data_IF_696240222833
#
_entry.id   IF_696240222833
#
_cell.length_a   1.000
_cell.length_b   1.000
_cell.length_c   1.000
_cell.angle_alpha   90.00
_cell.angle_beta   90.00
_cell.angle_gamma   90.00
#
_symmetry.space_group_name_H-M   'P 1'
#
loop_
_entity.id
_entity.type
_entity.pdbx_description
1 polymer ?
#
# COMPACT_ATOMS: atom_id res chain seq x y z
N UNK A 1 4.00 15.21 -7.83
CA UNK A 1 4.71 13.91 -8.60
C UNK A 1 5.11 12.89 -8.36
N UNK A 2 4.51 12.15 -9.69
CA UNK A 2 5.00 10.48 -9.24
C UNK A 2 6.68 10.83 -9.00
N UNK A 3 7.43 10.08 -8.53
CA UNK A 3 8.68 9.82 -8.17
C UNK A 3 9.34 9.65 -9.67
N UNK A 4 10.16 10.76 -9.95
CA UNK A 4 10.89 10.88 -11.09
C UNK A 4 12.30 11.81 -10.86
N UNK A 5 13.38 10.62 -11.65
CA UNK A 5 14.96 11.93 -11.48
C UNK A 5 15.33 11.98 -10.03
N UNK A 6 15.33 12.10 -9.04
CA UNK A 6 16.07 12.46 -8.14
C UNK A 6 17.03 11.32 -7.63
N UNK A 7 18.13 11.63 -7.34
CA UNK A 7 19.34 10.69 -7.30
C UNK A 7 19.10 10.58 -5.33
N UNK A 8 18.62 9.83 -5.00
CA UNK A 8 18.29 9.63 -3.38
C UNK A 8 19.78 9.08 -2.66
N UNK A 9 20.86 8.85 -3.62
CA UNK A 9 22.22 8.60 -2.68
C UNK A 9 22.52 9.59 -1.93
N UNK A 10 21.92 10.64 -2.40
CA UNK A 10 22.95 11.50 -2.28
C UNK A 10 22.08 13.48 -1.23
N UNK A 11 21.09 12.57 -0.39
CA UNK A 11 20.23 12.94 0.26
C UNK A 11 19.79 11.96 1.52
N UNK A 12 20.15 12.73 2.38
CA UNK A 12 19.73 12.41 3.94
C UNK A 12 18.18 12.14 4.22
N UNK A 13 18.13 11.29 4.93
CA UNK A 13 16.24 10.80 5.35
C UNK A 13 15.57 12.32 6.17
N UNK A 14 16.61 13.06 6.99
CA UNK A 14 15.91 13.65 7.80
C UNK A 14 15.90 15.28 6.89
N UNK A 15 16.67 15.37 6.19
CA UNK A 15 16.56 16.57 4.95
C UNK A 15 15.50 16.81 4.25
N UNK A 16 14.56 16.83 4.59
CA UNK A 16 13.55 17.43 3.68
C UNK A 16 12.95 16.43 2.46
N UNK A 17 13.56 15.61 2.54
CA UNK A 17 13.47 14.16 1.36
C UNK A 17 12.27 13.80 1.18
N UNK A 18 11.27 14.42 1.31
CA UNK A 18 9.72 14.03 1.13
C UNK A 18 9.37 15.03 -0.07
N UNK A 19 10.31 16.34 0.27
CA UNK A 19 9.70 17.63 0.01
C UNK A 19 9.28 18.03 -1.29
N UNK A 20 10.18 17.01 -2.27
CA UNK A 20 9.82 17.04 -3.69
C UNK A 20 9.43 15.78 -4.22
N UNK A 21 8.84 15.17 -3.87
CA UNK A 21 7.90 13.80 -3.33
C UNK A 21 6.51 13.71 -2.82
N UNK A 22 5.29 13.54 -3.66
CA UNK A 22 4.23 13.29 -2.95
C UNK A 22 4.17 11.45 -2.68
N UNK A 23 4.45 11.40 -1.55
CA UNK A 23 4.44 9.88 -1.48
C UNK A 23 3.06 9.30 -1.36
N UNK A 24 2.03 9.71 -1.61
CA UNK A 24 0.77 9.13 -1.88
C UNK A 24 0.58 9.65 -2.90
N UNK A 25 0.94 10.40 -3.78
CA UNK A 25 0.04 10.24 -5.63
C UNK A 25 1.24 9.22 -6.07
N UNK A 26 2.30 9.60 -5.70
CA UNK A 26 3.48 7.99 -6.28
C UNK A 26 3.44 6.59 -6.38
N UNK A 27 2.66 6.59 -5.10
CA UNK A 27 2.29 5.36 -4.95
C UNK A 27 0.98 5.05 -5.78
N UNK A 28 0.21 5.67 -5.72
CA UNK A 28 -1.31 5.45 -6.34
C UNK A 28 -1.32 5.29 -7.66
N UNK A 29 0.05 6.68 -8.81
CA UNK A 29 0.42 6.65 -9.55
C UNK A 29 0.69 5.23 -10.93
N UNK A 30 1.46 4.24 -9.56
CA UNK A 30 1.73 3.06 -10.67
C UNK A 30 1.05 2.09 -10.78
N UNK A 31 -0.65 2.23 -9.95
CA UNK A 31 -1.62 1.37 -10.02
C UNK A 31 -2.86 1.95 -10.31
N UNK A 32 -3.12 3.07 -10.46
CA UNK A 32 -4.09 3.59 -10.57
C UNK A 32 -4.47 4.42 -12.40
N UNK A 33 -3.66 3.99 -13.29
CA UNK A 33 -3.85 4.49 -14.42
C UNK A 33 -3.80 5.76 -14.36
N UNK A 34 -2.99 6.95 -13.40
CA UNK A 34 -2.69 7.93 -13.64
C UNK A 34 -1.30 8.24 -14.88
N UNK A 35 -0.47 7.14 -14.51
CA UNK A 35 0.61 7.02 -15.33
C UNK A 35 0.35 6.25 -16.48
N UNK A 36 0.63 6.02 -18.03
CA UNK A 36 -0.18 5.05 -19.09
C UNK A 36 1.28 4.22 -18.78
N UNK A 37 1.06 2.65 -19.08
CA UNK A 37 1.76 1.37 -19.15
C UNK A 37 3.45 2.05 -19.26
N UNK A 38 3.55 2.59 -20.72
CA UNK A 38 5.01 3.07 -20.93
C UNK A 38 5.65 4.11 -20.49
N UNK A 39 4.70 4.87 -19.60
CA UNK A 39 5.50 6.50 -18.50
C UNK A 39 5.79 5.62 -17.49
N UNK A 40 5.26 4.53 -16.75
CA UNK A 40 5.42 3.98 -15.62
C UNK A 40 6.58 3.57 -15.14
N UNK A 41 7.82 3.52 -14.51
CA UNK A 41 8.97 3.75 -14.51
C UNK A 41 9.42 2.31 -13.39
N UNK A 42 8.19 1.84 -13.22
CA UNK A 42 8.57 0.36 -11.76
C UNK A 42 8.27 -0.34 -12.51
N UNK A 43 7.54 -0.42 -13.77
CA UNK A 43 6.73 -1.57 -14.41
C UNK A 43 8.09 -2.43 -15.40
N UNK A 44 8.34 -3.28 -15.00
CA UNK A 44 8.95 -4.37 -15.86
C UNK A 44 8.65 -5.05 -16.91
N UNK A 45 7.43 -5.94 -16.20
CA UNK A 45 6.31 -6.98 -17.17
C UNK A 45 4.97 -6.71 -16.23
N UNK A 46 3.63 -6.38 -17.74
CA UNK A 46 2.81 -6.30 -17.29
C UNK A 46 1.85 -7.60 -17.93
N UNK A 47 0.67 -8.05 -17.31
CA UNK A 47 -0.27 -8.58 -17.59
C UNK A 47 -1.09 -7.90 -18.66
N UNK A 48 -1.30 -8.08 -20.31
CA UNK A 48 -1.86 -7.19 -21.13
C UNK A 48 -3.41 -6.99 -20.95
N UNK A 49 -3.91 -8.06 -20.14
CA UNK A 49 -5.64 -7.95 -20.00
C UNK A 49 -6.31 -6.73 -18.93
N UNK A 50 -6.73 -5.98 -19.82
CA UNK A 50 -7.42 -4.74 -19.13
C UNK A 50 -9.08 -4.67 -19.00
N UNK A 51 -9.44 -5.49 -20.05
CA UNK A 51 -10.80 -5.60 -20.27
C UNK A 51 -11.59 -7.63 -19.75
N UNK A 52 -12.58 -7.05 -19.69
CA UNK A 52 -13.05 -8.23 -19.75
C UNK A 52 -13.13 -9.17 -18.08
N UNK A 53 -13.63 -10.72 -18.25
CA UNK A 53 -13.79 -11.07 -16.69
C UNK A 53 -12.12 -11.54 -16.36
N UNK A 54 -11.80 -11.34 -14.85
CA UNK A 54 -10.75 -11.25 -15.01
C UNK A 54 -9.88 -10.54 -14.74
N UNK A 55 -10.13 -9.52 -15.54
CA UNK A 55 -9.52 -8.21 -15.57
C UNK A 55 -8.95 -7.30 -14.51
N UNK A 56 -8.23 -6.21 -14.08
CA UNK A 56 -7.94 -5.54 -13.52
C UNK A 56 -9.09 -4.64 -13.77
N UNK A 57 -9.56 -4.23 -14.77
CA UNK A 57 -10.58 -3.26 -14.75
C UNK A 57 -11.97 -4.48 -13.97
N UNK A 58 -12.42 -5.21 -14.15
CA UNK A 58 -13.22 -6.02 -13.11
C UNK A 58 -12.75 -6.13 -11.84
N UNK A 59 -11.47 -6.07 -10.92
CA UNK A 59 -10.88 -5.99 -10.04
C UNK A 59 -11.24 -4.97 -9.27
N UNK A 60 -11.36 -3.35 -9.85
CA UNK A 60 -11.34 -2.33 -9.54
C UNK A 60 -12.86 -1.97 -9.46
N UNK A 61 -13.80 -2.36 -10.05
CA UNK A 61 -15.33 -2.57 -10.02
C UNK A 61 -15.57 -3.91 -8.70
N UNK A 62 -14.86 -3.98 -8.25
CA UNK A 62 -15.16 -4.96 -7.23
C UNK A 62 -14.83 -4.45 -5.81
N UNK A 63 -13.56 -3.64 -5.91
CA UNK A 63 -13.25 -2.51 -5.28
C UNK A 63 -13.88 -1.33 -4.64
N UNK A 64 -14.59 -1.19 -5.70
CA UNK A 64 -15.57 0.08 -5.30
C UNK A 64 -16.90 0.12 -4.46
N UNK A 65 -17.04 0.79 -3.38
CA UNK A 65 -18.07 0.70 -2.19
C UNK A 65 -20.00 0.85 -3.19
N UNK A 66 -20.77 0.07 -2.50
CA UNK A 66 -22.02 0.00 -2.98
C UNK A 66 -22.61 1.22 -3.54
N UNK A 67 -22.38 1.80 -2.38
CA UNK A 67 -23.12 3.16 -2.46
C UNK A 67 -22.45 4.24 -3.30
N UNK A 68 -21.43 4.13 -3.91
CA UNK A 68 -20.35 4.93 -4.43
C UNK A 68 -20.15 4.57 -6.46
N UNK A 69 -21.17 4.66 -6.91
CA UNK A 69 -21.53 4.51 -8.16
C UNK A 69 -21.71 3.14 -8.52
N UNK A 70 -22.79 2.39 -7.69
CA UNK A 70 -22.83 0.80 -7.64
C UNK A 70 -21.49 0.00 -7.51
N UNK A 71 -20.76 0.00 -7.22
CA UNK A 71 -19.61 -0.88 -6.74
C UNK A 71 -20.43 -2.34 -6.41
N UNK A 72 -19.09 -3.46 -6.23
CA UNK A 72 -19.75 -4.35 -5.54
C UNK A 72 -19.70 -4.77 -4.12
N UNK A 73 -18.40 -3.89 -3.38
CA UNK A 73 -17.51 -4.09 -2.23
C UNK A 73 -17.13 -5.26 -1.96
N UNK A 74 -16.58 -6.01 -3.02
CA UNK A 74 -16.58 -7.37 -2.55
C UNK A 74 -15.04 -8.10 -2.57
N UNK A 75 -14.15 -6.82 -2.62
CA UNK A 75 -12.74 -7.23 -2.32
C UNK A 75 -12.42 -6.88 -0.65
N UNK A 76 -11.89 -7.75 0.36
CA UNK A 76 -11.62 -6.86 1.17
C UNK A 76 -10.40 -7.43 2.05
N UNK A 77 -9.54 -6.68 2.83
CA UNK A 77 -8.63 -6.76 3.10
C UNK A 77 -8.81 -7.24 5.15
N UNK A 78 -7.73 -8.30 5.25
CA UNK A 78 -7.83 -9.00 6.69
C UNK A 78 -7.27 -7.71 7.66
N UNK A 79 -7.71 -7.41 8.84
CA UNK A 79 -6.91 -6.74 9.57
C UNK A 79 -5.66 -7.31 10.50
N UNK A 80 -5.01 -8.44 9.87
CA UNK A 80 -3.35 -8.21 10.09
C UNK A 80 -2.92 -7.49 8.96
N UNK A 81 -3.93 -7.44 7.69
CA UNK A 81 -2.96 -6.86 6.64
C UNK A 81 -3.07 -5.21 6.78
N UNK A 82 -4.18 -4.66 7.90
CA UNK A 82 -4.50 -3.51 7.91
C UNK A 82 -3.38 -2.99 9.03
N UNK A 83 -3.08 -3.93 9.61
CA UNK A 83 -2.24 -3.33 11.34
C UNK A 83 -0.80 -3.24 10.73
N UNK A 84 -0.43 -4.58 9.43
CA UNK A 84 0.63 -4.90 9.09
C UNK A 84 1.43 -3.14 8.10
N UNK A 85 0.86 -2.15 8.12
CA UNK A 85 1.09 -0.68 7.37
C UNK A 85 1.77 0.17 8.94
N UNK A 86 3.13 0.95 8.40
CA UNK A 86 3.63 1.99 9.16
C UNK A 86 2.74 2.56 9.93
N UNK A 87 2.75 3.60 10.95
CA UNK A 87 2.87 4.90 11.34
C UNK A 87 3.34 5.78 10.29
N UNK A 88 3.15 7.40 10.20
CA UNK A 88 3.79 8.18 9.51
C UNK A 88 5.37 8.21 9.69
N UNK A 89 5.79 8.42 11.08
CA UNK A 89 6.97 7.89 11.48
C UNK A 89 7.67 6.62 11.65
N UNK A 90 7.61 5.91 10.84
CA UNK A 90 8.29 4.90 10.36
C UNK A 90 7.77 3.92 11.47
N UNK A 91 7.49 4.01 12.56
CA UNK A 91 6.96 3.07 13.61
C UNK A 91 6.13 1.65 13.06
N UNK A 92 6.34 0.86 13.76
CA UNK A 92 5.70 -0.15 13.56
C UNK A 92 3.60 -0.01 14.91
N UNK A 93 2.29 0.27 13.61
CA UNK A 93 1.50 0.13 14.56
C UNK A 93 1.22 -0.90 15.46
N UNK A 94 0.69 -0.68 16.59
CA UNK A 94 0.72 -1.70 18.14
C UNK A 94 -1.28 -1.30 18.54
N UNK A 95 -1.57 -2.45 17.71
CA UNK A 95 -3.49 -2.23 18.86
C UNK A 95 -2.89 -2.39 20.24
N UNK A 96 -2.54 -2.46 20.71
CA UNK A 96 -2.18 -3.17 22.23
C UNK A 96 -2.13 -1.22 22.90
N UNK A 97 -0.46 -0.78 22.29
CA UNK A 97 -0.26 0.76 22.93
C UNK A 97 -1.98 1.25 22.01
N UNK A 98 -2.37 1.27 20.77
CA UNK A 98 -3.49 2.11 20.61
C UNK A 98 -4.39 2.06 21.29
N UNK A 99 -4.92 0.92 22.40
CA UNK A 99 -5.55 0.61 23.46
C UNK A 99 -5.68 1.40 24.64
N UNK A 100 -3.90 1.55 24.99
CA UNK A 100 -3.90 2.26 26.04
C UNK A 100 -3.74 3.90 25.78
N UNK A 101 -3.46 4.28 24.77
CA UNK A 101 -2.88 5.82 24.31
C UNK A 101 -4.51 6.03 24.17
N UNK A 102 -5.73 5.48 23.77
CA UNK A 102 -6.97 5.45 23.42
C UNK A 102 -7.85 4.66 24.21
N UNK A 103 -8.17 4.87 25.52
CA UNK A 103 -9.37 4.56 26.38
C UNK A 103 -11.19 4.16 25.58
N UNK A 104 -11.43 2.92 25.96
CA UNK A 104 -12.89 3.13 25.68
C UNK A 104 -13.96 4.20 25.92
N UNK A 105 -14.37 4.54 24.77
CA UNK A 105 -15.06 5.53 24.35
C UNK A 105 -14.18 7.42 24.00
N UNK A 106 -12.99 6.88 24.09
CA UNK A 106 -12.18 8.25 23.30
C UNK A 106 -11.58 8.14 22.26
N UNK A 107 -12.16 6.81 21.25
CA UNK A 107 -11.75 5.92 20.21
C UNK A 107 -11.92 6.20 18.90
N UNK A 108 -13.03 7.67 19.01
CA UNK A 108 -13.58 7.83 17.80
C UNK A 108 -13.18 9.47 17.73
N UNK A 109 -13.04 9.72 16.38
CA UNK A 109 -12.45 11.33 15.94
C UNK A 109 -14.00 12.35 16.43
N UNK A 110 -13.69 13.23 17.32
CA UNK A 110 -14.91 14.23 17.49
C UNK A 110 -14.39 15.29 16.51
N UNK A 111 -15.52 16.03 16.70
CA UNK A 111 -16.22 17.35 15.83
C UNK A 111 -14.92 18.24 16.38
N UNK A 112 -14.67 18.40 17.53
CA UNK A 112 -13.35 19.75 17.48
C UNK A 112 -12.55 19.29 17.58
N UNK A 113 -11.67 17.82 17.35
CA UNK A 113 -10.69 16.97 17.12
C UNK A 113 -10.60 17.60 15.31
N UNK A 114 -11.26 17.29 14.65
CA UNK A 114 -11.87 17.69 12.88
C UNK A 114 -11.58 19.67 13.16
N UNK A 115 -11.84 20.03 13.62
CA UNK A 115 -12.02 21.36 13.82
C UNK A 115 -10.69 22.10 14.16
N UNK A 116 -10.12 21.15 15.03
CA UNK A 116 -8.84 21.79 15.34
C UNK A 116 -7.50 21.07 14.55
N UNK A 117 -8.28 20.57 13.14
CA UNK A 117 -6.95 20.01 12.38
C UNK A 117 -5.95 18.62 13.64
N UNK A 118 -6.59 17.91 14.32
CA UNK A 118 -5.87 16.56 14.88
C UNK A 118 -5.35 15.42 14.33
N UNK A 119 -6.90 15.41 13.28
CA UNK A 119 -6.49 14.25 12.71
C UNK A 119 -6.65 14.94 11.09
N UNK A 120 -5.57 15.17 10.18
CA UNK A 120 -5.98 16.01 9.33
C UNK A 120 -6.30 15.08 8.29
N UNK A 121 -5.92 13.62 8.09
CA UNK A 121 -6.52 12.32 6.89
C UNK A 121 -8.32 11.79 7.96
N UNK A 122 -8.23 11.89 8.94
CA UNK A 122 -9.91 11.70 9.12
C UNK A 122 -10.94 12.46 9.13
N UNK A 123 -12.23 11.90 9.62
CA UNK A 123 -13.09 12.99 9.69
C UNK A 123 -14.27 12.49 10.72
N UNK A 124 -14.70 13.26 11.37
CA UNK A 124 -15.67 12.82 12.84
C UNK A 124 -16.24 11.63 12.59
N UNK A 125 -16.17 10.84 13.73
CA UNK A 125 -16.61 9.69 13.97
C UNK A 125 -16.09 8.22 12.99
N UNK A 126 -14.66 8.82 12.85
CA UNK A 126 -13.74 7.93 12.23
C UNK A 126 -13.48 7.22 13.41
N UNK A 127 -12.60 6.18 13.52
CA UNK A 127 -12.24 5.04 14.62
C UNK A 127 -10.40 5.46 14.31
N UNK A 128 -9.75 5.92 15.55
CA UNK A 128 -8.19 7.00 15.45
C UNK A 128 -7.37 6.10 15.28
N UNK A 129 -8.16 4.24 15.04
CA UNK A 129 -6.73 3.44 14.98
C UNK A 129 -5.97 3.51 13.14
N UNK A 130 -6.87 4.20 12.56
CA UNK A 130 -6.68 4.53 11.11
C UNK A 130 -5.64 6.63 11.22
N UNK A 131 -5.31 6.82 12.06
CA UNK A 131 -4.66 8.27 12.27
C UNK A 131 -3.04 7.82 12.35
N UNK A 132 -2.86 8.83 11.35
CA UNK A 132 -1.21 9.33 11.54
C UNK A 132 -0.62 7.71 10.61
N UNK A 133 -1.17 7.04 10.16
CA UNK A 133 -0.70 5.69 9.46
C UNK A 133 0.11 6.85 7.90
N UNK A 134 0.92 5.77 7.34
CA UNK A 134 1.88 6.44 6.21
C UNK A 134 0.91 6.31 5.19
N UNK A 135 1.33 7.19 3.90
CA UNK A 135 0.98 7.17 2.78
C UNK A 135 0.34 6.26 2.43
N UNK A 136 1.24 4.95 1.82
CA UNK A 136 0.91 4.14 0.99
C UNK A 136 -0.89 3.51 2.01
N UNK A 137 -0.70 3.48 3.12
CA UNK A 137 -2.06 3.49 3.99
C UNK A 137 -2.96 3.59 3.08
N UNK A 138 -3.57 5.28 3.25
CA UNK A 138 -4.29 6.18 2.71
C UNK A 138 -4.58 5.75 1.10
N UNK A 139 -3.86 5.22 0.43
CA UNK A 139 -4.17 4.90 -0.88
C UNK A 139 -4.33 3.58 -1.07
N UNK A 140 -4.11 3.16 -0.33
CA UNK A 140 -4.37 1.22 -0.39
C UNK A 140 -5.64 0.89 0.21
N UNK A 141 -5.81 1.55 2.17
CA UNK A 141 -7.05 0.93 2.70
C UNK A 141 -8.24 1.83 2.35
N UNK A 142 -9.11 1.15 2.08
CA UNK A 142 -10.45 1.98 2.52
C UNK A 142 -11.28 1.51 3.91
N UNK A 143 -10.83 2.12 5.04
CA UNK A 143 -11.38 1.54 6.06
C UNK A 143 -12.84 2.93 6.35
N UNK A 144 -13.02 1.93 7.23
CA UNK A 144 -14.88 2.62 7.88
C UNK A 144 -14.78 4.36 8.09
N UNK A 145 -15.42 5.00 7.62
CA UNK A 145 -15.74 6.35 7.33
C UNK A 145 -14.53 7.31 6.67
N UNK A 146 -13.76 6.29 6.02
CA UNK A 146 -12.64 6.53 4.68
C UNK A 146 -13.44 8.06 3.54
N UNK A 147 -12.85 8.85 3.27
CA UNK A 147 -13.38 9.07 1.44
C UNK A 147 -13.31 8.90 0.31
N UNK A 148 -13.73 8.71 -0.37
CA UNK A 148 -13.55 8.37 -1.59
C UNK A 148 -13.65 9.39 -2.45
N UNK A 149 -12.78 9.82 -3.22
CA UNK A 149 -13.14 10.84 -4.12
C UNK A 149 -13.63 10.34 -5.59
N UNK A 150 -14.42 9.70 -5.88
CA UNK A 150 -14.68 9.27 -7.66
C UNK A 150 -15.69 10.25 -8.25
N UNK A 151 -14.55 11.41 -8.89
CA UNK A 151 -14.84 12.73 -9.64
C UNK A 151 -16.19 12.43 -10.45
N UNK A 152 -16.33 11.73 -11.20
CA UNK A 152 -16.64 11.35 -12.65
C UNK A 152 -18.18 10.82 -12.15
N UNK A 153 -18.53 9.67 -10.69
CA UNK A 153 -19.46 9.41 -10.54
C UNK A 153 -20.55 10.65 -10.27
N UNK A 154 -20.21 11.82 -10.22
CA UNK A 154 -20.66 12.90 -9.79
C UNK A 154 -22.01 13.44 -10.93
N UNK A 155 -21.64 13.05 -12.31
CA UNK A 155 -21.92 13.08 -13.62
C UNK A 155 -22.91 11.92 -13.67
N UNK A 156 -23.53 10.68 -13.27
CA UNK A 156 -24.47 9.43 -13.05
C UNK A 156 -25.40 10.47 -12.30
N UNK A 157 -26.66 9.98 -12.58
CA UNK A 157 -27.80 10.37 -12.25
C UNK A 157 -28.23 10.40 -10.74
N UNK A 158 -27.84 9.63 -9.99
CA UNK A 158 -28.10 9.23 -8.50
C UNK A 158 -27.28 10.36 -7.69
N UNK A 159 -25.43 10.47 -8.08
CA UNK A 159 -24.42 10.91 -7.04
C UNK A 159 -23.85 12.31 -7.49
N UNK A 160 -24.84 13.01 -8.09
CA UNK A 160 -24.31 14.38 -8.77
C UNK A 160 -23.83 15.47 -8.03
N UNK A 161 -24.14 15.18 -6.31
CA UNK A 161 -23.51 16.22 -5.34
C UNK A 161 -22.36 15.07 -4.49
N UNK A 162 -22.24 13.81 -4.63
CA UNK A 162 -21.32 13.27 -4.34
C UNK A 162 -20.02 13.15 -4.81
N UNK A 163 -19.38 14.65 -4.76
CA UNK A 163 -17.71 14.00 -5.45
C UNK A 163 -16.81 13.37 -4.91
N UNK A 164 -17.41 13.57 -3.20
CA UNK A 164 -16.21 12.76 -1.82
C UNK A 164 -17.34 12.73 -1.29
N UNK A 165 -17.39 11.00 -0.84
CA UNK A 165 -18.04 10.59 -0.07
C UNK A 165 -17.35 9.39 1.09
N UNK A 166 -17.90 10.08 2.22
CA UNK A 166 -17.81 9.22 3.60
C UNK A 166 -18.58 7.72 3.03
N UNK A 167 -17.49 6.56 3.28
CA UNK A 167 -18.13 5.25 3.30
C UNK A 167 -18.49 4.83 4.55
N UNK A 168 -19.48 3.81 4.67
CA UNK A 168 -20.09 3.76 5.94
C UNK A 168 -20.23 2.28 5.99
N UNK A 169 -19.22 1.21 6.11
CA UNK A 169 -18.96 -0.49 6.22
C UNK A 169 -19.44 -1.04 7.16
N UNK A 170 -20.69 -0.63 8.69
CA UNK A 170 -21.49 -0.74 9.47
C UNK A 170 -22.69 -1.37 8.73
N UNK A 171 -23.35 -2.48 9.70
CA UNK A 171 -24.30 -3.16 9.53
C UNK A 171 -25.53 -1.92 8.83
N UNK A 172 -26.30 -1.87 8.25
CA UNK A 172 -27.80 -1.00 7.90
C UNK A 172 -27.89 -1.10 6.56
N UNK A 173 -29.79 -0.16 6.80
CA UNK A 173 -29.88 0.22 5.28
C UNK A 173 -29.33 0.91 4.30
N UNK A 174 -28.70 1.62 3.37
CA UNK A 174 -28.05 2.32 2.35
C UNK A 174 -26.81 2.80 3.33
N UNK A 175 -26.06 1.40 4.01
CA UNK A 175 -24.57 1.48 4.14
C UNK A 175 -24.27 0.64 3.24
N UNK A 176 -22.22 0.45 3.01
CA UNK A 176 -21.95 -0.24 2.20
C UNK A 176 -21.22 -1.54 3.19
N UNK A 177 -21.80 -1.41 4.35
CA UNK A 177 -22.00 -2.61 5.16
C UNK A 177 -22.84 -3.76 4.84
N UNK A 178 -23.25 -5.01 5.70
CA UNK A 178 -24.24 -5.89 5.50
C UNK A 178 -25.75 -5.15 5.59
N UNK A 179 -26.54 -5.38 4.99
CA UNK A 179 -27.58 -5.66 4.83
C UNK A 179 -28.87 -6.38 4.73
N UNK A 180 -28.69 -7.64 5.27
CA UNK A 180 -29.69 -8.96 5.31
C UNK A 180 -29.05 -9.48 4.33
N UNK A 181 -28.41 -9.18 2.72
CA UNK A 181 -28.66 -9.71 1.38
C UNK A 181 -27.15 -9.02 0.86
N UNK A 182 -26.74 -10.31 -0.09
CA UNK A 182 -25.78 -9.40 -1.15
C UNK A 182 -24.42 -9.66 -0.49
N UNK A 183 -23.42 -8.88 -1.53
CA UNK A 183 -21.90 -9.05 -1.18
C UNK A 183 -21.61 -7.89 -0.12
N UNK A 184 -20.50 -8.25 0.83
CA UNK A 184 -20.31 -7.04 1.70
C UNK A 184 -19.00 -7.38 1.93
N UNK A 185 -18.04 -6.34 2.86
CA UNK A 185 -16.71 -6.57 3.55
C UNK A 185 -17.26 -7.43 4.61
N UNK A 186 -16.17 -8.42 4.50
CA UNK A 186 -16.60 -9.37 5.89
C UNK A 186 -15.73 -8.79 7.01
N UNK A 187 -14.37 -8.11 6.74
CA UNK A 187 -13.50 -7.55 7.55
C UNK A 187 -14.08 -6.20 8.05
N UNK A 188 -15.10 -5.42 7.32
CA UNK A 188 -15.29 -4.30 7.15
C UNK A 188 -14.11 -2.84 6.74
N UNK A 189 -12.73 -3.87 6.35
CA UNK A 189 -11.92 -3.02 5.57
C UNK A 189 -11.78 -3.25 4.26
N UNK A 190 -12.01 -2.13 3.24
CA UNK A 190 -11.60 -2.77 1.71
C UNK A 190 -10.30 -2.64 1.12
N UNK A 191 -10.30 -2.51 -0.41
CA UNK A 191 -9.27 -2.25 -1.12
C UNK A 191 -9.59 -1.00 -2.36
N UNK A 192 -8.59 0.00 -2.06
CA UNK A 192 -8.64 1.53 -3.11
C UNK A 192 -7.62 1.29 -4.03
N UNK A 193 -6.44 0.89 -3.73
CA UNK A 193 -5.31 0.93 -4.74
C UNK A 193 -5.17 0.72 -6.06
N UNK A 194 -6.13 0.02 -6.74
CA UNK A 194 -5.96 0.33 -8.43
C UNK A 194 -7.55 1.32 -8.67
N UNK A 195 -7.86 2.00 -7.45
CA UNK A 195 -8.91 3.17 -7.92
C UNK A 195 -8.64 3.94 -8.45
N UNK A 196 -9.05 5.20 -9.58
CA UNK A 196 -8.46 5.81 -9.95
C UNK A 196 -9.83 6.83 -9.96
N UNK A 197 -9.77 8.30 -9.56
CA UNK A 197 -10.68 9.14 -9.34
C UNK A 197 -12.21 9.24 -10.44
N UNK A 198 -11.74 9.05 -11.67
CA UNK A 198 -12.31 9.01 -13.22
C UNK A 198 -12.82 7.33 -13.27
N UNK A 199 -12.81 7.04 -12.11
CA UNK A 199 -13.24 5.60 -12.00
C UNK A 199 -14.88 5.39 -12.29
N UNK A 200 -15.22 4.52 -13.26
CA UNK A 200 -17.04 4.19 -13.02
C UNK A 200 -17.45 3.16 -13.25
N UNK A 201 -17.93 2.76 -12.45
CA UNK A 201 -18.44 1.25 -12.51
C UNK A 201 -19.59 0.98 -13.41
N UNK A 202 -20.64 1.98 -13.73
CA UNK A 202 -21.33 2.17 -14.91
C UNK A 202 -20.81 2.56 -16.29
N UNK A 203 -19.83 3.45 -16.44
CA UNK A 203 -18.92 3.83 -17.74
C UNK A 203 -18.13 2.93 -18.01
N UNK A 204 -17.06 3.39 -17.12
CA UNK A 204 -15.73 3.31 -18.10
C UNK A 204 -14.87 3.54 -16.34
N UNK A 205 -13.51 2.74 -16.60
CA UNK A 205 -12.42 1.88 -15.88
C UNK A 205 -11.13 2.63 -16.80
N UNK A 206 -11.06 3.39 -15.96
CA UNK A 206 -9.58 4.17 -16.52
C UNK A 206 -8.26 3.18 -17.10
N UNK A 207 -7.48 2.88 -18.00
CA UNK A 207 -6.35 1.96 -18.49
C UNK A 207 -5.51 2.00 -17.34
N UNK A 208 -5.43 0.68 -16.96
CA UNK A 208 -4.65 0.32 -16.03
C UNK A 208 -3.15 -0.70 -16.08
N UNK A 209 -2.15 -0.42 -15.92
CA UNK A 209 -1.01 -1.46 -15.42
C UNK A 209 -1.65 -2.78 -15.01
N UNK A 210 -1.75 -4.04 -14.96
CA UNK A 210 -1.67 -5.12 -13.85
C UNK A 210 -0.20 -5.54 -14.01
N UNK A 211 0.69 -5.22 -12.90
CA UNK A 211 2.17 -5.66 -12.76
C UNK A 211 2.34 -6.95 -12.21
N UNK A 212 2.71 -7.75 -12.96
CA UNK A 212 3.73 -8.81 -13.16
C UNK A 212 4.59 -8.91 -12.60
N UNK A 213 5.55 -8.33 -12.56
CA UNK A 213 6.65 -8.05 -12.28
C UNK A 213 7.31 -6.36 -12.49
N UNK A 214 7.26 -5.58 -11.45
CA UNK A 214 8.20 -4.42 -11.19
C UNK A 214 9.53 -4.03 -10.24
N UNK A 215 10.07 -2.91 -10.26
CA UNK A 215 10.84 -2.71 -9.91
C UNK A 215 11.55 -2.89 -8.56
N UNK A 216 10.44 -2.32 -7.78
CA UNK A 216 10.28 -2.12 -6.56
C UNK A 216 10.69 -4.06 -5.50
N UNK A 217 9.57 -5.07 -6.43
CA UNK A 217 9.91 -6.54 -6.24
C UNK A 217 10.98 -6.58 -6.48
N UNK A 218 12.07 -6.27 -7.31
CA UNK A 218 13.53 -6.60 -7.70
C UNK A 218 14.44 -5.83 -6.60
N UNK A 219 14.19 -4.91 -6.30
CA UNK A 219 14.75 -4.26 -4.93
C UNK A 219 15.12 -5.06 -3.83
N UNK A 220 13.08 -5.08 -3.50
CA UNK A 220 13.03 -6.61 -1.94
C UNK A 220 13.94 -7.39 -1.72
N UNK A 221 13.98 -8.35 -3.70
CA UNK A 221 14.47 -9.45 -3.69
C UNK A 221 16.11 -9.39 -3.51
N UNK A 222 16.58 -8.23 -3.87
CA UNK A 222 18.37 -7.71 -3.64
C UNK A 222 18.62 -7.77 -2.34
N UNK A 223 17.82 -6.98 -1.60
CA UNK A 223 17.95 -6.87 -0.19
C UNK A 223 17.86 -8.19 0.53
N UNK A 224 16.73 -8.97 0.42
CA UNK A 224 16.66 -10.09 0.91
C UNK A 224 18.23 -11.25 0.87
N UNK A 225 18.28 -10.96 -0.48
CA UNK A 225 19.47 -12.33 -1.32
C UNK A 225 20.50 -11.90 -0.03
N UNK A 226 20.95 -10.54 -0.15
CA UNK A 226 22.22 -9.77 0.66
C UNK A 226 21.73 -10.14 2.02
N UNK A 227 20.61 -10.08 2.34
CA UNK A 227 20.71 -9.99 4.18
C UNK A 227 20.54 -11.60 4.22
N UNK A 228 20.93 -12.68 3.97
CA UNK A 228 20.61 -14.32 3.90
C UNK A 228 22.07 -15.23 3.68
N UNK A 229 23.12 -13.66 2.98
CA UNK A 229 24.50 -14.26 2.90
C UNK A 229 25.11 -14.46 4.07
N UNK A 230 25.93 -15.38 4.85
CA UNK A 230 26.67 -15.64 6.29
C UNK A 230 27.52 -14.24 6.00
N UNK A 231 27.93 -13.63 7.39
CA UNK A 231 28.41 -12.94 7.59
C UNK A 231 29.69 -12.81 7.38
N UNK A 232 30.58 -12.44 7.03
CA UNK A 232 32.46 -12.64 6.72
C UNK A 232 32.50 -12.93 6.08
N UNK A 233 31.49 -13.48 5.08
CA UNK A 233 31.35 -14.55 3.99
C UNK A 233 31.40 -14.03 2.51
N UNK A 234 32.47 -14.27 1.74
CA UNK A 234 31.96 -13.76 0.12
C UNK A 234 31.93 -15.09 -1.10
N UNK A 235 30.67 -14.69 -1.80
CA UNK A 235 30.64 -15.71 -2.75
C UNK A 235 31.04 -14.70 -4.22
N UNK A 236 31.23 -15.43 -5.04
CA UNK A 236 31.63 -15.29 -6.23
C UNK A 236 30.68 -15.84 -7.37
N UNK A 237 29.61 -15.06 -8.16
CA UNK A 237 28.47 -15.11 -8.68
C UNK A 237 28.89 -14.98 -10.04
N UNK A 238 29.12 -16.35 -10.71
CA UNK A 238 29.43 -15.71 -12.46
C UNK A 238 27.62 -14.72 -12.80
N UNK A 239 28.38 -13.99 -14.18
CA UNK A 239 27.37 -13.01 -14.51
C UNK A 239 26.53 -14.08 -15.81
N UNK A 240 25.20 -13.47 -16.21
CA UNK A 240 24.65 -14.63 -17.24
C UNK A 240 25.35 -15.65 -18.30
N UNK A 241 25.96 -14.65 -18.72
CA UNK A 241 26.59 -14.97 -20.03
C UNK A 241 28.14 -15.34 -19.69
N UNK A 242 28.72 -15.88 -18.35
CA UNK A 242 29.79 -16.53 -17.66
C UNK A 242 31.25 -15.17 -18.08
N UNK A 243 31.03 -14.43 -18.78
CA UNK A 243 32.19 -13.53 -18.96
C UNK A 243 32.52 -12.60 -17.87
N UNK A 244 32.10 -12.41 -16.73
CA UNK A 244 32.67 -12.23 -15.44
C UNK A 244 31.89 -12.57 -14.47
N UNK A 245 32.16 -12.43 -13.52
CA UNK A 245 31.78 -13.04 -12.10
C UNK A 245 32.23 -11.78 -11.09
N UNK A 246 30.89 -11.55 -10.07
CA UNK A 246 30.89 -10.75 -8.70
C UNK A 246 31.32 -11.35 -7.64
N UNK A 247 32.14 -10.32 -6.68
CA UNK A 247 32.45 -11.06 -5.81
C UNK A 247 31.00 -10.42 -4.80
N UNK A 248 30.25 -11.32 -3.76
CA UNK A 248 29.34 -10.92 -3.18
C UNK A 248 29.14 -11.36 -1.90
N UNK A 249 28.72 -10.80 -0.89
CA UNK A 249 28.76 -10.58 0.68
C UNK A 249 27.36 -9.88 1.13
N UNK A 250 27.25 -10.40 2.45
CA UNK A 250 26.36 -9.31 3.35
C UNK A 250 26.88 -8.03 3.20
N UNK A 251 26.15 -6.84 2.73
CA UNK A 251 26.52 -5.58 2.86
C UNK A 251 25.18 -4.46 3.07
N UNK A 252 25.54 -4.08 4.16
CA UNK A 252 24.71 -3.10 4.12
C UNK A 252 24.63 -1.89 3.36
N UNK A 253 25.49 -1.60 2.51
CA UNK A 253 25.48 0.00 1.78
C UNK A 253 24.13 -1.20 0.55
N UNK A 254 24.97 -2.15 0.02
CA UNK A 254 23.97 -2.53 -0.86
C UNK A 254 23.30 -3.18 -0.66
N UNK A 255 22.31 -3.67 0.65
CA UNK A 255 20.88 -3.87 1.06
C UNK A 255 20.25 -2.46 0.96
N UNK A 256 20.69 -1.18 1.64
CA UNK A 256 19.98 -0.32 1.08
C UNK A 256 19.75 0.43 0.07
N UNK A 257 20.77 0.17 -0.75
CA UNK A 257 19.99 -0.13 -2.71
C UNK A 257 19.18 -0.39 -2.70
N UNK A 258 18.43 -1.33 -2.11
CA UNK A 258 17.33 -1.94 -2.18
C UNK A 258 16.20 -1.31 -1.30
N UNK A 259 16.46 -1.20 -0.10
CA UNK A 259 14.98 -1.06 0.51
C UNK A 259 14.97 0.12 0.81
N UNK A 260 15.83 1.02 0.99
CA UNK A 260 15.91 3.00 0.78
C UNK A 260 14.75 3.58 0.04
N UNK A 261 15.07 2.93 -1.40
CA UNK A 261 14.63 3.88 -2.25
C UNK A 261 12.75 3.88 -2.00
N UNK A 262 12.34 2.20 -1.50
CA UNK A 262 10.92 1.89 -1.59
C UNK A 262 10.51 2.55 -0.16
N UNK A 263 11.45 2.76 0.66
CA UNK A 263 10.54 3.21 1.72
C UNK A 263 10.69 5.36 1.65
N UNK A 264 11.67 5.34 1.33
CA UNK A 264 11.48 6.87 1.09
C UNK A 264 10.67 7.46 0.07
N UNK A 265 10.31 6.40 -1.19
CA UNK A 265 8.80 6.52 -2.07
C UNK A 265 7.78 6.52 -0.78
N UNK A 266 7.88 5.92 -0.24
CA UNK A 266 6.49 5.45 0.57
C UNK A 266 6.28 6.51 1.71
N UNK A 267 7.10 7.29 2.13
CA UNK A 267 7.24 8.64 2.74
C UNK A 267 7.43 8.30 4.16
N UNK A 268 8.08 6.68 4.66
CA UNK A 268 8.69 6.37 5.69
C UNK A 268 10.04 6.66 5.86
N UNK A 269 10.60 6.41 7.25
CA UNK A 269 12.20 6.94 7.41
C UNK A 269 12.67 5.54 6.73
N UNK A 270 13.86 5.53 6.92
CA UNK A 270 14.77 4.19 6.76
C UNK A 270 14.86 3.88 8.00
N UNK A 271 15.80 2.23 7.88
CA UNK A 271 15.73 1.34 9.20
C UNK A 271 17.42 1.94 9.72
N UNK A 272 17.06 1.67 11.02
CA UNK A 272 18.28 1.83 12.08
C UNK A 272 19.92 1.12 11.54
N UNK A 273 20.70 1.78 11.46
CA UNK A 273 21.58 1.02 11.56
C UNK A 273 21.81 -0.29 12.32
N UNK A 274 21.54 -0.06 13.48
CA UNK A 274 21.14 -1.53 14.39
C UNK A 274 20.03 -2.78 13.96
N UNK A 275 19.38 -2.20 12.91
CA UNK A 275 17.94 -3.01 12.37
C UNK A 275 18.83 -3.52 11.15
N UNK A 276 19.68 -3.01 10.35
CA UNK A 276 20.29 -3.61 9.38
C UNK A 276 21.31 -4.56 9.75
N UNK A 277 21.70 -4.07 11.11
CA UNK A 277 23.17 -5.25 11.61
C UNK A 277 22.96 -6.86 11.82
N UNK A 278 21.50 -6.61 12.29
CA UNK A 278 20.91 -7.70 13.23
C UNK A 278 19.99 -8.57 11.57
N UNK A 279 20.48 -9.57 11.25
CA UNK A 279 19.89 -10.46 10.42
C UNK A 279 18.51 -10.65 10.82
N UNK A 280 17.89 -11.17 11.48
CA UNK A 280 16.45 -11.78 11.86
C UNK A 280 16.28 -10.46 11.93
N UNK A 281 16.06 -9.37 12.66
CA UNK A 281 15.27 -8.11 12.53
C UNK A 281 15.11 -7.44 11.53
N UNK A 282 16.38 -7.43 10.20
CA UNK A 282 16.24 -7.21 9.46
C UNK A 282 14.71 -7.78 8.26
N UNK A 283 15.47 -9.41 8.81
CA UNK A 283 14.36 -10.13 7.57
C UNK A 283 13.11 -10.23 8.10
N UNK A 284 12.27 -9.52 9.60
CA UNK A 284 11.12 -9.38 9.71
C UNK A 284 10.73 -8.14 9.16
N UNK A 285 11.92 -7.14 9.38
CA UNK A 285 11.32 -5.90 8.29
C UNK A 285 11.29 -5.99 6.63
N UNK A 286 12.27 -6.89 6.47
CA UNK A 286 11.73 -7.18 4.82
C UNK A 286 10.62 -8.05 4.50
N UNK A 287 9.87 -8.52 5.23
CA UNK A 287 8.63 -9.46 4.79
C UNK A 287 7.74 -8.49 5.25
N UNK A 288 7.43 -7.63 6.00
CA UNK A 288 6.90 -6.48 6.40
C UNK A 288 7.00 -5.51 5.29
N UNK A 289 7.69 -5.00 4.70
CA UNK A 289 7.82 -4.31 3.50
C UNK A 289 7.47 -5.16 2.52
N UNK A 290 7.91 -5.76 2.03
CA UNK A 290 7.53 -6.64 1.48
C UNK A 290 6.07 -6.75 1.11
N UNK A 291 5.51 -7.53 2.49
CA UNK A 291 3.93 -7.37 2.42
C UNK A 291 3.40 -5.95 1.66
N UNK A 292 3.35 -5.16 2.61
CA UNK A 292 2.94 -3.60 2.29
C UNK A 292 2.66 -3.29 0.51
N UNK A 293 4.44 -3.31 0.64
CA UNK A 293 4.57 -3.12 -0.61
C UNK A 293 3.62 -3.77 -2.26
N UNK A 294 3.63 -5.19 -1.97
CA UNK A 294 3.21 -5.78 -2.78
C UNK A 294 1.72 -6.45 -2.45
N UNK A 295 0.95 -5.35 -1.43
CA UNK A 295 -0.26 -5.95 -1.10
C UNK A 295 -1.37 -5.54 -2.65
N UNK A 296 -1.75 -7.06 -2.64
CA UNK A 296 -2.86 -7.31 -3.79
C UNK A 296 -2.13 -7.31 -5.04
N UNK A 297 -1.16 -7.79 -5.37
CA UNK A 297 -0.28 -7.49 -6.63
C UNK A 297 -0.50 -9.42 -7.10
N UNK A 298 -0.62 -10.31 -6.52
CA UNK A 298 -0.61 -11.46 -6.50
C UNK A 298 0.38 -12.37 -6.18
N UNK A 299 2.01 -11.63 -6.19
CA UNK A 299 3.25 -11.99 -5.72
C UNK A 299 3.05 -12.64 -4.29
N UNK A 300 2.67 -12.09 -3.32
CA UNK A 300 2.69 -12.30 -2.18
C UNK A 300 1.86 -13.44 -1.39
N UNK A 301 1.42 -14.34 -2.22
CA UNK A 301 0.26 -15.18 -2.13
C UNK A 301 1.04 -16.57 -1.85
N UNK A 302 1.90 -16.25 -2.95
CA UNK A 302 2.69 -17.38 -3.68
C UNK A 302 4.43 -17.52 -2.61
N UNK A 303 5.19 -16.24 -2.48
CA UNK A 303 6.42 -16.30 -1.64
C UNK A 303 6.00 -16.69 0.04
N UNK A 304 4.76 -16.21 0.69
CA UNK A 304 4.36 -16.59 1.87
C UNK A 304 4.51 -18.08 2.08
N UNK A 305 3.71 -19.01 1.06
CA UNK A 305 3.46 -20.31 0.79
C UNK A 305 4.73 -21.09 0.86
N UNK A 306 6.07 -20.72 0.20
CA UNK A 306 7.36 -21.54 0.28
C UNK A 306 8.14 -21.10 1.31
N UNK A 307 7.60 -20.40 2.58
CA UNK A 307 8.55 -20.21 3.52
C UNK A 307 8.21 -21.35 4.67
N UNK A 308 9.43 -22.36 5.33
CA UNK A 308 9.19 -22.63 5.86
C UNK A 308 7.97 -22.46 7.39
N UNK A 309 7.05 -23.10 7.31
CA UNK A 309 6.07 -22.98 8.22
C UNK A 309 6.48 -22.90 10.05
N UNK A 310 7.87 -22.84 10.10
CA UNK A 310 8.40 -23.36 11.41
C UNK A 310 8.60 -21.84 12.19
N UNK A 311 7.94 -20.04 11.10
CA UNK A 311 7.89 -19.06 11.67
C UNK A 311 6.36 -18.54 11.66
N UNK A 312 5.58 -18.77 11.58
CA UNK A 312 4.05 -18.69 11.88
C UNK A 312 3.36 -18.93 12.99
N UNK A 313 4.14 -19.88 13.96
CA UNK A 313 3.37 -19.45 15.28
C UNK A 313 3.84 -18.46 16.33
#
# INVERSE_FOLDING_TARGET
APYQDKDFSTKTWNEGGYSDIDPYESYRAVFNGSLAMYQNPELIFSRGRNQGANSIAEMVKLQMPKTLGGGSNAYGMTQKMCDAYYMANGDEFSREHFKEEYPYGTRFVTKEEVEAGTYPQLKEGVYKEYANREPRFYASVSYNGCVWALLKNAETTDYKNDVEKQVNYYYGINTDGFSGTGVYLRSGIGIMKYVHPDDTNRKEIKAKAEPAIRFAEILLIYAEALNELEDGSSYDIASWDGSTSYSVKRDIDEMKKGIRQIRRRAGVPDYTMSEYQDRDVFRKKLKRERQIELMAEGPVSYTHLTLPTSDLV
#
